data_IF_794186308599
#
_entry.id   IF_794186308599
#
_cell.length_a   1.000
_cell.length_b   1.000
_cell.length_c   1.000
_cell.angle_alpha   90.00
_cell.angle_beta   90.00
_cell.angle_gamma   90.00
#
_symmetry.space_group_name_H-M   'P 1'
#
loop_
_entity.id
_entity.type
_entity.pdbx_description
1 polymer ?
#
# COMPACT_ATOMS: atom_id res chain seq x y z
N UNK A 1 -44.53 -16.10 26.92
CA UNK A 1 -43.70 -16.54 25.91
C UNK A 1 -42.76 -15.68 25.98
N UNK A 2 -41.50 -16.56 26.92
CA UNK A 2 -40.49 -16.13 26.99
C UNK A 2 -39.53 -15.59 25.99
N UNK A 3 -38.89 -14.47 25.44
CA UNK A 3 -37.83 -14.20 24.34
C UNK A 3 -36.63 -14.62 25.07
N UNK A 4 -36.35 -15.41 23.93
CA UNK A 4 -34.74 -15.98 24.45
C UNK A 4 -33.82 -14.96 23.30
N UNK A 5 -33.10 -14.58 24.54
CA UNK A 5 -31.85 -13.20 23.89
C UNK A 5 -31.12 -13.97 23.40
N UNK A 6 -30.55 -13.42 22.41
CA UNK A 6 -29.69 -14.30 21.12
C UNK A 6 -28.59 -14.18 22.01
N UNK A 7 -27.55 -15.81 22.31
CA UNK A 7 -26.17 -15.69 22.84
C UNK A 7 -25.26 -15.04 22.00
N UNK A 8 -24.98 -14.07 21.95
CA UNK A 8 -23.34 -13.56 21.37
C UNK A 8 -22.29 -14.45 21.37
N UNK A 9 -22.20 -15.49 20.39
CA UNK A 9 -21.31 -16.23 20.58
C UNK A 9 -19.73 -15.63 21.36
N UNK A 10 -19.31 -16.22 21.89
CA UNK A 10 -17.87 -16.10 22.97
C UNK A 10 -16.86 -15.43 21.82
N UNK A 11 -16.25 -13.90 21.83
CA UNK A 11 -15.18 -13.71 21.30
C UNK A 11 -13.92 -14.88 21.40
N UNK A 12 -13.97 -15.17 20.06
CA UNK A 12 -12.44 -16.40 20.13
C UNK A 12 -11.18 -14.95 20.10
N UNK A 13 -10.66 -15.31 21.89
CA UNK A 13 -9.50 -14.69 21.91
C UNK A 13 -8.46 -14.79 20.93
N UNK A 14 -8.22 -15.76 20.27
CA UNK A 14 -7.07 -16.63 19.16
C UNK A 14 -7.53 -16.03 17.72
N UNK A 15 -8.81 -15.54 17.37
CA UNK A 15 -8.72 -15.57 15.99
C UNK A 15 -8.57 -14.49 15.50
N UNK A 16 -6.92 -14.92 14.48
CA UNK A 16 -5.89 -13.64 13.72
C UNK A 16 -7.49 -13.52 12.68
N UNK A 17 -7.61 -12.46 12.90
CA UNK A 17 -8.45 -11.95 11.39
C UNK A 17 -7.79 -11.80 9.63
N UNK A 18 -6.66 -10.90 10.19
CA UNK A 18 -5.55 -11.04 9.47
C UNK A 18 -5.28 -12.05 8.31
N UNK A 19 -4.72 -13.36 9.75
CA UNK A 19 -4.30 -14.52 8.86
C UNK A 19 -5.75 -15.48 8.31
N UNK A 20 -6.93 -14.99 8.53
CA UNK A 20 -7.95 -16.30 8.00
C UNK A 20 -8.43 -14.96 6.60
N UNK A 21 -8.28 -13.85 6.59
CA UNK A 21 -8.03 -13.25 4.92
C UNK A 21 -7.49 -13.67 4.09
N UNK A 22 -5.86 -13.82 4.49
CA UNK A 22 -4.77 -14.03 3.76
C UNK A 22 -4.71 -15.35 3.70
N UNK A 23 -5.38 -16.64 4.49
CA UNK A 23 -5.95 -18.17 4.49
C UNK A 23 -6.66 -17.96 2.74
N UNK A 24 -7.60 -17.30 3.22
CA UNK A 24 -8.86 -17.25 2.28
C UNK A 24 -8.41 -17.07 0.81
N UNK A 25 -7.54 -15.82 0.65
CA UNK A 25 -7.44 -15.45 -0.43
C UNK A 25 -6.17 -16.48 -1.30
N UNK A 26 -5.27 -17.05 -0.35
CA UNK A 26 -4.63 -18.76 -0.61
C UNK A 26 -5.22 -18.91 -1.00
N UNK A 27 -6.58 -19.49 -0.67
CA UNK A 27 -7.01 -20.83 -0.64
C UNK A 27 -7.58 -20.54 -1.98
N UNK A 28 -8.37 -19.34 -2.18
CA UNK A 28 -9.54 -18.68 -3.58
C UNK A 28 -8.63 -18.84 -5.07
N UNK A 29 -6.99 -18.09 -4.98
CA UNK A 29 -6.00 -18.21 -5.61
C UNK A 29 -6.07 -19.57 -6.17
N UNK A 30 -5.11 -20.46 -5.49
CA UNK A 30 -4.81 -21.69 -5.29
C UNK A 30 -5.60 -22.92 -6.12
N UNK A 31 -6.90 -22.29 -6.09
CA UNK A 31 -7.65 -23.07 -6.56
C UNK A 31 -8.83 -22.86 -7.62
N UNK A 32 -7.94 -21.67 -8.16
CA UNK A 32 -8.26 -20.90 -9.33
C UNK A 32 -8.43 -21.69 -10.68
N UNK A 33 -9.91 -21.79 -11.13
CA UNK A 33 -10.00 -22.49 -12.68
C UNK A 33 -10.08 -21.90 -13.40
N UNK A 34 -9.87 -20.50 -13.41
CA UNK A 34 -10.41 -19.54 -14.78
C UNK A 34 -9.74 -19.63 -15.86
N UNK A 35 -10.02 -19.75 -16.79
CA UNK A 35 -8.83 -19.81 -18.21
C UNK A 35 -8.37 -18.07 -18.45
N UNK A 36 -6.67 -18.72 -18.25
CA UNK A 36 -5.78 -17.49 -18.59
C UNK A 36 -6.50 -16.98 -20.27
N UNK A 37 -7.01 -15.59 -19.82
CA UNK A 37 -7.10 -14.37 -20.87
C UNK A 37 -6.13 -14.61 -21.61
N UNK A 38 -6.44 -14.26 -22.64
CA UNK A 38 -5.02 -13.58 -23.91
C UNK A 38 -4.38 -11.95 -22.91
N UNK A 39 -2.72 -12.30 -23.11
CA UNK A 39 -2.61 -11.03 -22.65
C UNK A 39 -2.25 -10.12 -23.43
N UNK A 40 -3.11 -8.69 -23.43
CA UNK A 40 -2.97 -7.75 -23.47
C UNK A 40 -1.39 -7.50 -24.07
N UNK A 41 -1.30 -6.56 -25.58
CA UNK A 41 0.24 -5.99 -25.69
C UNK A 41 0.24 -4.52 -24.36
N UNK A 42 1.17 -4.34 -23.98
CA UNK A 42 1.76 -3.41 -22.80
C UNK A 42 0.85 -2.45 -23.49
N UNK A 43 0.89 -1.84 -24.91
CA UNK A 43 0.47 -0.64 -25.59
C UNK A 43 -1.12 -0.46 -25.51
N UNK A 44 -1.78 -1.86 -25.73
CA UNK A 44 -3.38 -1.77 -25.69
C UNK A 44 -3.88 -0.89 -24.59
N UNK A 45 -4.59 -0.71 -25.09
CA UNK A 45 -5.93 0.03 -24.18
C UNK A 45 -6.49 -1.03 -23.61
N UNK A 46 -6.32 -0.55 -21.72
CA UNK A 46 -7.05 -1.65 -20.89
C UNK A 46 -8.77 -2.17 -21.20
N UNK A 47 -9.19 -1.36 -21.27
CA UNK A 47 -10.56 -0.86 -22.25
C UNK A 47 -11.24 0.05 -23.07
N UNK A 48 -11.76 -0.23 -23.64
CA UNK A 48 -12.09 0.57 -24.91
C UNK A 48 -12.15 1.74 -24.56
N UNK A 49 -11.60 2.88 -25.20
CA UNK A 49 -11.53 4.02 -25.30
C UNK A 49 -11.00 4.26 -24.15
N UNK A 50 -10.61 3.67 -23.12
CA UNK A 50 -9.33 4.33 -22.37
C UNK A 50 -8.37 4.50 -22.40
N UNK A 51 -7.82 5.99 -22.00
CA UNK A 51 -6.40 6.67 -22.21
C UNK A 51 -5.11 5.49 -21.25
N UNK A 52 -5.53 4.69 -20.39
CA UNK A 52 -5.05 4.33 -19.62
C UNK A 52 -4.52 2.40 -20.22
N UNK A 53 -2.74 2.08 -20.95
CA UNK A 53 -2.66 0.97 -21.12
C UNK A 53 -2.74 -0.21 -20.15
N UNK A 54 -2.69 -1.45 -20.67
CA UNK A 54 -2.03 -2.53 -20.26
C UNK A 54 -1.18 -2.64 -19.19
N UNK A 55 -0.05 -1.42 -20.25
CA UNK A 55 1.54 -1.37 -19.18
C UNK A 55 1.02 -0.62 -18.12
N UNK A 56 0.68 0.49 -18.26
CA UNK A 56 -0.08 1.48 -17.59
C UNK A 56 -0.24 0.84 -16.08
N UNK A 57 -1.24 -0.26 -16.60
CA UNK A 57 -1.98 -1.23 -15.59
C UNK A 57 -1.29 -1.86 -14.82
N UNK A 58 -0.42 -2.48 -14.85
CA UNK A 58 0.88 -3.35 -14.81
C UNK A 58 1.84 -2.77 -13.77
N UNK A 59 2.33 -1.29 -14.24
CA UNK A 59 2.84 -0.33 -13.23
C UNK A 59 1.98 0.30 -12.13
N UNK A 60 0.59 0.20 -12.61
CA UNK A 60 0.14 0.73 -11.31
C UNK A 60 -0.11 -0.11 -10.25
N UNK A 61 -0.49 -1.68 -10.74
CA UNK A 61 -0.64 -2.65 -9.53
C UNK A 61 0.64 -2.70 -8.88
N UNK A 62 1.76 -2.86 -9.78
CA UNK A 62 3.22 -2.72 -9.25
C UNK A 62 3.15 -1.87 -8.11
N UNK A 63 3.05 -0.85 -7.85
CA UNK A 63 2.78 0.60 -6.93
C UNK A 63 1.89 0.06 -5.83
N UNK A 64 0.61 -0.68 -5.96
CA UNK A 64 0.21 -1.57 -5.00
C UNK A 64 0.62 -2.29 -4.21
N UNK A 65 1.42 -3.25 -4.90
CA UNK A 65 2.31 -4.18 -4.10
C UNK A 65 3.45 -3.92 -3.46
N UNK A 66 4.09 -3.28 -4.11
CA UNK A 66 5.69 -2.73 -3.43
C UNK A 66 4.62 -1.64 -2.12
N UNK A 67 3.64 -0.92 -2.11
CA UNK A 67 2.68 -0.88 -0.63
C UNK A 67 2.19 -1.78 -0.05
N UNK A 68 2.02 -2.66 -0.44
CA UNK A 68 1.48 -3.90 0.34
C UNK A 68 2.83 -4.77 0.69
N UNK A 69 3.88 -4.83 0.16
CA UNK A 69 5.20 -5.67 0.66
C UNK A 69 5.85 -4.96 1.84
N UNK A 70 5.74 -3.47 1.09
CA UNK A 70 6.53 -2.65 2.98
C UNK A 70 5.71 -3.03 3.90
N UNK A 71 4.17 -2.46 3.85
CA UNK A 71 3.32 -3.34 4.99
C UNK A 71 3.75 -4.40 5.89
N UNK A 72 3.65 -5.42 5.05
CA UNK A 72 4.05 -7.13 5.28
C UNK A 72 5.49 -7.25 6.00
N UNK A 73 6.40 -6.01 5.24
CA UNK A 73 7.62 -6.31 6.31
C UNK A 73 8.12 -5.83 7.23
N UNK A 74 7.16 -4.30 7.62
CA UNK A 74 7.18 -3.22 8.50
C UNK A 74 6.38 -4.33 9.68
N UNK A 75 5.39 -4.97 9.29
CA UNK A 75 5.24 -6.16 10.42
C UNK A 75 6.45 -7.10 11.01
N UNK A 76 6.78 -7.94 10.17
CA UNK A 76 8.33 -8.56 10.26
C UNK A 76 9.20 -7.67 11.10
N UNK A 77 9.64 -6.00 10.79
CA UNK A 77 10.32 -5.69 11.84
C UNK A 77 10.07 -5.10 13.05
N UNK A 78 8.78 -4.99 12.72
CA UNK A 78 8.40 -5.17 14.61
C UNK A 78 8.57 -5.88 15.04
N UNK A 79 8.49 -7.12 15.01
CA UNK A 79 8.19 -8.02 15.53
C UNK A 79 10.00 -8.04 16.51
N UNK A 80 11.03 -7.92 15.31
CA UNK A 80 12.50 -8.02 15.71
C UNK A 80 12.71 -6.20 16.68
N UNK A 81 11.62 -5.81 16.71
CA UNK A 81 11.93 -4.43 17.47
C UNK A 81 12.84 -3.37 16.86
N UNK A 82 12.62 -3.32 15.84
CA UNK A 82 13.27 -2.48 14.85
C UNK A 82 12.46 -1.29 14.26
N UNK A 83 11.05 -1.34 14.29
CA UNK A 83 10.14 -0.78 14.11
C UNK A 83 9.47 -0.50 15.17
N UNK A 84 8.21 0.86 15.07
CA UNK A 84 7.90 1.18 16.54
C UNK A 84 6.00 0.87 16.55
N UNK A 85 5.86 1.12 15.07
CA UNK A 85 4.42 1.00 14.84
C UNK A 85 4.04 0.73 13.38
N UNK A 86 3.14 -0.28 12.85
CA UNK A 86 2.78 -0.48 11.71
C UNK A 86 1.35 -0.55 11.08
N UNK A 87 0.71 0.45 10.56
CA UNK A 87 -0.13 0.66 10.21
C UNK A 87 -0.42 1.09 9.27
N UNK A 88 -0.96 -0.30 8.56
CA UNK A 88 -0.50 -0.99 7.04
C UNK A 88 -1.41 0.49 5.63
N UNK A 89 -1.51 -0.11 4.49
CA UNK A 89 -2.03 1.29 3.64
C UNK A 89 -3.29 0.51 3.20
N UNK A 90 -3.44 -1.15 3.80
CA UNK A 90 -4.56 -1.75 3.28
C UNK A 90 -6.12 -1.41 3.58
N UNK A 91 -6.83 -1.18 2.13
CA UNK A 91 -8.05 -0.43 1.60
C UNK A 91 -7.42 1.17 1.36
N UNK A 92 -6.12 1.45 1.05
CA UNK A 92 -6.19 2.69 0.44
C UNK A 92 -4.95 2.99 -0.71
N UNK A 93 -4.68 1.54 -1.32
CA UNK A 93 -3.57 1.20 -2.45
C UNK A 93 -4.19 1.68 -3.38
N UNK A 94 -5.37 1.77 -3.34
CA UNK A 94 -6.23 2.62 -5.14
C UNK A 94 -5.84 4.59 -4.85
N UNK A 95 -5.48 4.70 -4.09
CA UNK A 95 -4.98 6.04 -4.02
C UNK A 95 -3.15 6.16 -5.41
N UNK A 96 -2.83 5.16 -5.45
CA UNK A 96 -1.67 5.36 -6.50
C UNK A 96 -2.22 5.68 -8.06
N UNK A 97 -3.55 5.33 -8.23
CA UNK A 97 -4.54 6.37 -9.16
C UNK A 97 -4.42 7.72 -9.19
N UNK A 98 -4.71 8.06 -8.35
CA UNK A 98 -5.01 9.41 -8.19
C UNK A 98 -2.81 10.47 -8.40
N UNK A 99 -2.20 9.78 -8.26
CA UNK A 99 -0.94 9.75 -8.39
C UNK A 99 -0.70 9.26 -9.59
N UNK A 100 -1.00 8.21 -10.12
CA UNK A 100 -0.54 8.53 -11.47
C UNK A 100 -1.18 9.72 -12.71
N UNK A 101 -2.52 9.79 -12.34
CA UNK A 101 -3.21 11.39 -13.16
C UNK A 101 -2.83 12.75 -12.53
N UNK A 102 -1.87 12.56 -11.22
CA UNK A 102 -1.66 13.86 -10.76
C UNK A 102 -0.07 14.01 -11.52
N UNK A 103 0.14 15.56 -11.97
CA UNK A 103 1.64 16.00 -11.93
C UNK A 103 2.87 15.50 -10.75
N UNK A 104 4.24 15.15 -11.31
CA UNK A 104 4.88 15.23 -9.83
C UNK A 104 4.64 16.78 -9.32
N UNK A 105 5.01 17.77 -10.00
CA UNK A 105 4.59 18.95 -9.26
C UNK A 105 3.39 19.57 -8.86
N UNK A 106 2.44 18.59 -8.61
CA UNK A 106 1.46 19.07 -7.92
C UNK A 106 0.95 18.69 -6.61
N UNK A 107 0.94 19.69 -5.62
CA UNK A 107 1.75 19.11 -4.50
C UNK A 107 0.54 18.57 -3.41
N UNK A 108 1.26 17.72 -2.97
CA UNK A 108 0.23 16.78 -1.92
C UNK A 108 0.68 16.32 -0.34
N UNK A 109 -0.75 16.36 0.18
CA UNK A 109 -0.38 15.62 1.58
C UNK A 109 -1.01 14.69 1.83
N UNK A 110 -0.13 13.54 2.24
CA UNK A 110 -0.26 12.22 2.20
C UNK A 110 -0.78 11.92 4.32
N UNK A 111 -1.46 11.14 3.89
CA UNK A 111 -1.81 10.20 5.13
C UNK A 111 -0.79 9.13 5.54
N UNK A 112 -0.08 8.64 6.69
CA UNK A 112 0.55 7.26 6.90
C UNK A 112 -0.16 5.94 5.88
N UNK A 113 -1.03 5.99 5.45
CA UNK A 113 -1.55 4.75 4.87
C UNK A 113 -1.29 5.42 3.36
N UNK A 114 -0.78 6.20 2.89
CA UNK A 114 -0.97 6.68 0.82
C UNK A 114 0.07 5.70 0.83
N UNK A 115 0.96 4.84 1.08
CA UNK A 115 1.87 3.95 0.40
C UNK A 115 1.95 4.09 -0.94
N UNK A 116 0.96 3.45 -1.11
CA UNK A 116 0.81 3.28 -2.61
C UNK A 116 0.45 5.11 -3.79
N UNK A 117 0.20 5.71 -3.40
CA UNK A 117 0.51 6.97 -4.14
C UNK A 117 1.75 7.12 -3.81
N UNK A 118 2.50 7.42 -2.69
CA UNK A 118 4.02 7.79 -2.61
C UNK A 118 4.67 6.20 -3.90
N UNK A 119 4.53 5.10 -4.00
CA UNK A 119 5.11 4.40 -4.72
C UNK A 119 4.87 4.78 -6.13
N UNK A 120 3.41 4.67 -6.66
CA UNK A 120 3.55 5.26 -7.68
C UNK A 120 4.13 6.64 -7.90
N UNK A 121 4.44 8.03 -7.35
CA UNK A 121 5.09 9.18 -7.28
C UNK A 121 6.43 9.11 -7.30
N UNK A 122 6.52 7.92 -6.92
CA UNK A 122 8.28 8.08 -6.86
C UNK A 122 8.63 7.72 -8.63
N UNK A 123 7.85 6.60 -9.59
CA UNK A 123 8.15 6.46 -10.65
C UNK A 123 8.28 7.91 -11.39
N UNK A 124 7.47 8.94 -11.39
CA UNK A 124 8.04 10.07 -12.03
C UNK A 124 8.88 10.70 -12.03
N UNK A 125 9.97 10.12 -11.01
CA UNK A 125 11.47 10.30 -11.23
C UNK A 125 12.25 9.71 -10.80
N UNK A 126 13.19 9.22 -11.93
CA UNK A 126 14.55 8.53 -11.89
C UNK A 126 15.63 8.62 -11.10
N UNK A 127 16.02 7.48 -10.20
CA UNK A 127 16.97 7.75 -9.99
C UNK A 127 16.60 7.60 -8.21
N UNK A 128 14.99 7.69 -7.87
CA UNK A 128 14.50 7.36 -6.51
C UNK A 128 13.94 6.31 -6.10
N UNK A 129 14.08 5.66 -4.51
CA UNK A 129 14.09 3.93 -4.37
C UNK A 129 12.52 4.28 -3.56
N UNK A 130 11.46 4.11 -4.15
CA UNK A 130 10.94 3.72 -3.19
C UNK A 130 10.68 3.11 -1.82
N UNK A 131 11.38 1.66 -2.12
CA UNK A 131 11.32 0.42 -1.01
C UNK A 131 12.59 1.09 -0.01
N UNK A 132 13.86 1.49 -0.08
CA UNK A 132 14.58 1.75 0.88
C UNK A 132 14.13 3.61 1.51
N UNK A 133 13.70 4.51 0.72
CA UNK A 133 13.10 5.52 1.52
C UNK A 133 11.95 4.94 2.48
N UNK A 134 11.28 4.66 2.17
CA UNK A 134 10.05 3.94 3.01
C UNK A 134 10.25 2.88 4.13
N UNK A 135 11.98 1.82 3.64
CA UNK A 135 12.23 1.44 5.12
C UNK A 135 12.91 2.48 6.28
N UNK A 136 13.60 3.30 5.28
CA UNK A 136 14.12 4.12 6.34
C UNK A 136 13.06 4.80 7.26
N UNK A 137 12.08 5.34 6.99
CA UNK A 137 11.04 5.98 7.56
C UNK A 137 10.69 5.08 8.17
N UNK A 138 10.13 3.62 7.98
CA UNK A 138 9.92 2.79 9.13
C UNK A 138 10.61 2.49 10.34
N UNK A 139 11.85 2.79 10.17
CA UNK A 139 13.20 2.06 10.87
C UNK A 139 13.25 3.52 11.62
N UNK A 140 12.77 4.98 11.60
CA UNK A 140 12.80 6.19 12.45
C UNK A 140 14.27 6.52 11.99
N UNK A 141 15.13 5.98 10.90
CA UNK A 141 16.29 6.11 10.67
C UNK A 141 16.65 7.49 10.52
N UNK A 142 17.80 7.93 10.86
CA UNK A 142 18.59 9.78 11.08
C UNK A 142 18.84 10.03 9.60
N UNK A 143 18.99 8.45 8.36
CA UNK A 143 19.18 9.00 7.38
C UNK A 143 17.85 8.73 6.45
N UNK A 144 16.64 8.55 6.44
CA UNK A 144 15.58 8.70 6.49
C UNK A 144 15.78 10.52 5.63
N UNK A 145 15.59 10.67 4.42
CA UNK A 145 15.48 11.45 3.35
C UNK A 145 14.69 12.25 3.59
N UNK A 146 13.60 11.64 4.09
CA UNK A 146 12.01 12.65 4.28
C UNK A 146 11.95 13.26 5.39
N UNK A 147 12.13 12.52 6.45
CA UNK A 147 11.83 13.28 7.65
C UNK A 147 12.69 13.14 8.64
N UNK A 148 14.28 12.52 8.61
CA UNK A 148 15.25 12.72 9.37
C UNK A 148 14.85 11.66 10.68
N UNK A 149 14.28 11.10 10.52
CA UNK A 149 13.82 9.96 11.60
C UNK A 149 12.59 10.40 12.23
N UNK A 150 11.58 10.79 11.76
CA UNK A 150 10.29 10.82 12.03
C UNK A 150 9.73 10.29 11.35
N UNK A 151 8.89 8.96 12.39
CA UNK A 151 8.37 7.79 12.28
C UNK A 151 7.27 8.02 11.17
N UNK A 152 7.15 7.32 9.89
CA UNK A 152 6.41 6.77 8.76
C UNK A 152 5.79 8.18 8.42
N UNK A 153 6.36 9.60 8.50
CA UNK A 153 5.92 10.38 7.74
C UNK A 153 6.74 10.92 6.17
N UNK A 154 5.48 11.17 5.68
CA UNK A 154 5.21 10.75 3.85
C UNK A 154 5.84 12.18 3.50
N UNK A 155 6.98 12.86 3.02
CA UNK A 155 7.18 13.89 2.73
C UNK A 155 8.85 14.03 1.40
N UNK A 156 8.17 14.52 0.19
CA UNK A 156 9.47 14.52 -0.65
C UNK A 156 9.37 16.40 -1.24
N UNK A 157 10.75 16.71 -1.40
CA UNK A 157 10.84 17.82 -1.56
C UNK A 157 11.17 17.67 -3.02
N UNK A 158 11.70 16.94 -3.90
CA UNK A 158 11.33 16.55 -5.54
C UNK A 158 9.90 15.79 -5.88
N UNK A 159 9.07 15.50 -4.77
CA UNK A 159 8.07 14.86 -5.07
C UNK A 159 6.67 15.66 -5.08
N UNK A 160 7.07 17.17 -4.45
CA UNK A 160 5.84 17.85 -3.96
C UNK A 160 5.35 17.45 -3.11
N UNK A 161 5.88 16.33 -2.10
CA UNK A 161 4.99 15.57 -0.90
C UNK A 161 5.26 16.49 0.14
N UNK A 162 4.45 17.76 0.92
CA UNK A 162 4.27 17.90 1.92
C UNK A 162 4.35 17.21 2.90
N UNK A 163 5.38 17.18 4.18
CA UNK A 163 5.41 16.11 5.47
C UNK A 163 4.11 16.83 5.89
N UNK A 164 3.29 15.63 6.53
CA UNK A 164 2.36 15.84 7.55
C UNK A 164 2.22 14.95 8.30
N UNK A 165 3.07 15.46 9.69
CA UNK A 165 2.49 14.52 10.90
C UNK A 165 1.22 14.38 10.94
N UNK A 166 1.39 12.92 11.46
CA UNK A 166 -0.36 12.64 11.31
C UNK A 166 -0.53 13.19 13.36
N UNK A 167 -1.58 13.98 12.91
CA UNK A 167 -1.81 14.08 14.30
C UNK A 167 -2.60 12.79 15.02
N UNK A 168 -2.78 12.18 16.39
CA UNK A 168 -3.18 10.92 16.58
C UNK A 168 -4.11 11.95 17.86
#
# INVERSE_FOLDING_TARGET
MSAQTPLIPARHKDLNRAKVCDDNFIEFVSNWQGQALPRPSSDEPILDGSACSAGDFAELFESQLISRHLDLMARVLRVQQKVFYTIGSSGHEGNAMVARLARHTDPAFLHYRSGGFMAERFRKLPGMDPVMDSALSFAASKDDPISGGRHKVWGSKPLWVLPQTSTI
#
